data_IF_712155217777
#
_entry.id   IF_712155217777
#
_cell.length_a   1.000
_cell.length_b   1.000
_cell.length_c   1.000
_cell.angle_alpha   90.00
_cell.angle_beta   90.00
_cell.angle_gamma   90.00
#
_symmetry.space_group_name_H-M   'P 1'
#
loop_
_entity.id
_entity.type
_entity.pdbx_description
1 polymer ?
#
# COMPACT_ATOMS: atom_id res chain seq x y z
N UNK A 1 -5.34 -31.13 3.11
CA UNK A 1 -6.08 -30.43 3.27
C UNK A 1 -5.66 -28.98 3.58
N UNK A 2 -5.81 -27.91 1.88
CA UNK A 2 -5.26 -26.94 1.55
C UNK A 2 -5.57 -25.99 2.55
N UNK A 3 -4.55 -25.38 3.61
CA UNK A 3 -5.14 -24.20 4.46
C UNK A 3 -5.78 -23.21 3.82
N UNK A 4 -6.95 -22.60 4.91
CA UNK A 4 -7.95 -21.55 4.19
C UNK A 4 -7.02 -20.30 3.94
N UNK A 5 -5.87 -19.99 4.86
CA UNK A 5 -5.19 -19.31 4.18
C UNK A 5 -4.81 -18.65 3.09
N UNK A 6 -4.04 -19.44 2.69
CA UNK A 6 -3.37 -20.09 1.30
C UNK A 6 -4.37 -19.71 0.40
N UNK A 7 -5.74 -20.39 0.22
CA UNK A 7 -6.52 -19.92 -0.45
C UNK A 7 -7.42 -18.82 -0.39
N UNK A 8 -7.19 -18.01 0.42
CA UNK A 8 -7.58 -16.70 0.78
C UNK A 8 -6.51 -15.52 -0.04
N UNK A 9 -5.01 -15.93 0.42
CA UNK A 9 -3.81 -15.04 -0.28
C UNK A 9 -4.16 -15.34 -1.54
N UNK A 10 -4.39 -16.31 -2.30
CA UNK A 10 -4.09 -16.19 -3.81
C UNK A 10 -6.02 -16.02 -4.80
N UNK A 11 -7.05 -16.33 -3.80
CA UNK A 11 -8.20 -15.36 -4.48
C UNK A 11 -7.32 -13.40 -3.82
N UNK A 12 -6.82 -13.30 -2.96
CA UNK A 12 -6.80 -11.94 -2.84
C UNK A 12 -5.59 -10.94 -4.58
N UNK A 13 -4.98 -11.47 -4.73
CA UNK A 13 -4.25 -11.84 -6.05
C UNK A 13 -5.12 -11.16 -7.35
N UNK A 14 -5.68 -12.07 -7.32
CA UNK A 14 -6.66 -12.48 -8.53
C UNK A 14 -8.24 -11.87 -9.02
N UNK A 15 -8.49 -10.82 -8.09
CA UNK A 15 -9.67 -10.33 -8.00
C UNK A 15 -9.84 -8.75 -7.65
N UNK A 16 -8.63 -8.13 -7.31
CA UNK A 16 -8.99 -6.94 -6.85
C UNK A 16 -9.61 -6.87 -5.55
N UNK A 17 -8.80 -6.85 -4.38
CA UNK A 17 -9.19 -6.51 -3.10
C UNK A 17 -8.87 -4.66 -3.85
N UNK A 18 -10.35 -4.37 -2.11
CA UNK A 18 -10.55 -3.40 -2.24
C UNK A 18 -9.68 -2.31 -1.71
N UNK A 19 -9.00 -1.88 -2.76
CA UNK A 19 -7.73 -1.54 -1.91
C UNK A 19 -7.81 -0.16 -2.23
N UNK A 20 -8.19 0.93 -1.17
CA UNK A 20 -8.94 2.09 -1.28
C UNK A 20 -7.59 3.32 -1.27
N UNK A 21 -7.13 3.74 -2.38
CA UNK A 21 -6.54 4.77 -2.55
C UNK A 21 -6.56 5.57 -2.06
N UNK A 22 -6.67 6.29 -1.06
CA UNK A 22 -6.58 7.58 -0.34
C UNK A 22 -6.03 8.48 -0.75
N UNK A 23 -4.23 8.46 -1.27
CA UNK A 23 -3.60 10.25 -1.65
C UNK A 23 -2.40 9.57 -2.80
N UNK A 24 -2.44 10.30 -3.59
CA UNK A 24 -1.40 10.29 -4.60
C UNK A 24 -0.70 11.38 -4.74
N UNK A 25 0.82 12.06 -4.58
CA UNK A 25 1.61 13.27 -4.80
C UNK A 25 2.44 12.66 -6.05
N UNK A 26 3.11 13.28 -6.64
CA UNK A 26 4.00 13.34 -7.68
C UNK A 26 5.29 14.30 -7.04
N UNK A 27 6.57 13.72 -6.80
CA UNK A 27 7.71 14.29 -6.44
C UNK A 27 8.47 14.91 -7.43
N UNK A 28 9.56 15.97 -7.22
CA UNK A 28 9.90 16.61 -8.14
C UNK A 28 10.87 15.42 -9.07
N UNK A 29 11.37 14.82 -8.37
CA UNK A 29 12.39 13.75 -9.67
C UNK A 29 11.17 13.09 -10.29
N UNK A 30 9.90 13.20 -10.62
CA UNK A 30 9.10 12.59 -11.05
C UNK A 30 8.52 11.30 -10.83
N UNK A 31 8.69 11.51 -9.57
CA UNK A 31 8.22 9.53 -8.89
C UNK A 31 7.04 9.59 -8.39
N UNK A 32 6.01 8.89 -8.50
CA UNK A 32 4.92 8.92 -7.93
C UNK A 32 4.73 8.08 -6.79
N UNK A 33 4.29 8.87 -5.86
CA UNK A 33 3.85 8.10 -4.82
C UNK A 33 2.51 7.90 -4.04
N UNK A 34 1.65 6.63 -3.77
CA UNK A 34 0.67 6.42 -3.59
C UNK A 34 0.50 5.81 -2.07
N UNK A 35 -0.41 6.93 -1.41
CA UNK A 35 -1.48 5.99 -0.25
C UNK A 35 -2.17 5.17 -0.45
N UNK A 36 -1.92 3.78 -0.14
CA UNK A 36 -3.35 2.83 -0.17
C UNK A 36 -3.60 2.54 1.56
N UNK A 37 -4.83 1.49 1.41
CA UNK A 37 -5.26 1.10 2.63
C UNK A 37 -5.99 0.14 2.02
N UNK A 38 -5.31 -1.21 2.50
CA UNK A 38 -5.46 -2.49 2.45
C UNK A 38 -6.77 -3.03 3.12
N UNK A 39 -7.94 -2.93 2.96
CA UNK A 39 -9.06 -3.76 3.40
C UNK A 39 -9.16 -5.23 4.24
N UNK A 40 -8.04 -5.86 3.44
CA UNK A 40 -7.86 -7.45 4.00
C UNK A 40 -6.80 -7.28 5.13
N UNK A 41 -5.88 -6.81 5.25
CA UNK A 41 -4.55 -6.58 6.08
C UNK A 41 -5.30 -5.71 7.27
N UNK A 42 -6.10 -5.50 6.88
CA UNK A 42 -6.37 -4.07 7.62
C UNK A 42 -5.13 -2.97 8.06
N UNK A 43 -4.08 -2.82 6.77
CA UNK A 43 -3.26 -2.15 7.20
C UNK A 43 -2.88 -1.03 5.73
N UNK A 44 -2.19 0.52 6.32
CA UNK A 44 -1.47 0.76 5.65
C UNK A 44 -0.20 1.06 4.36
N UNK A 45 -0.24 0.80 3.14
CA UNK A 45 0.86 0.45 2.29
C UNK A 45 1.07 1.81 1.21
N UNK A 46 2.30 2.29 1.39
CA UNK A 46 2.94 3.58 0.49
C UNK A 46 3.93 2.92 -0.42
N UNK A 47 3.21 3.19 -1.72
CA UNK A 47 4.21 2.98 -3.05
C UNK A 47 4.78 4.17 -3.70
N UNK A 48 5.44 3.91 -3.92
CA UNK A 48 6.91 4.51 -4.77
C UNK A 48 7.17 4.37 -5.81
N UNK A 49 6.51 4.66 -7.27
CA UNK A 49 6.73 4.19 -8.68
C UNK A 49 6.26 3.00 -8.53
N UNK A 50 5.35 2.24 -8.47
CA UNK A 50 4.23 1.37 -8.40
C UNK A 50 4.85 0.15 -7.77
N UNK A 51 5.80 1.00 -6.79
CA UNK A 51 6.64 -0.56 -5.59
C UNK A 51 6.63 -0.29 -4.24
N UNK A 52 5.74 -0.61 -3.12
CA UNK A 52 5.67 -0.74 -2.43
C UNK A 52 7.12 -0.47 -1.29
N UNK A 53 6.77 1.18 -0.90
CA UNK A 53 8.40 0.95 0.29
C UNK A 53 8.13 1.11 1.58
N UNK A 54 6.75 1.03 2.41
CA UNK A 54 6.51 1.21 3.84
C UNK A 54 4.79 0.53 3.81
N UNK A 55 4.63 -0.61 4.67
CA UNK A 55 3.72 -0.80 5.32
C UNK A 55 3.67 -0.78 6.54
N UNK A 56 2.33 -0.22 7.52
CA UNK A 56 2.13 -0.09 8.70
C UNK A 56 0.73 -0.17 9.47
N UNK A 57 0.19 -1.01 9.71
CA UNK A 57 -1.01 -0.93 10.64
C UNK A 57 -1.58 0.71 11.37
N UNK A 58 -0.30 1.31 11.51
CA UNK A 58 -0.66 2.70 11.83
C UNK A 58 -0.78 3.68 10.78
N UNK A 59 -2.26 4.35 10.57
CA UNK A 59 -2.34 5.78 9.40
C UNK A 59 -1.00 6.94 9.60
N UNK A 60 -1.12 7.09 10.91
CA UNK A 60 0.19 8.55 10.95
C UNK A 60 1.77 7.63 9.86
N UNK A 61 2.13 6.54 10.53
CA UNK A 61 3.24 6.04 10.11
C UNK A 61 3.42 6.23 8.65
N UNK A 62 2.25 5.63 8.05
CA UNK A 62 1.93 5.31 6.47
C UNK A 62 1.91 6.98 6.10
N UNK A 63 1.32 7.88 6.37
CA UNK A 63 0.84 9.82 5.94
C UNK A 63 1.88 10.10 6.16
N UNK A 64 2.91 9.99 7.67
CA UNK A 64 4.31 10.72 7.38
C UNK A 64 5.31 10.43 6.41
N UNK A 65 5.02 9.05 6.02
CA UNK A 65 6.30 8.92 5.26
C UNK A 65 5.78 9.21 3.64
N UNK A 66 4.76 9.12 3.49
CA UNK A 66 3.65 9.85 2.43
C UNK A 66 4.02 11.19 2.05
N UNK A 67 3.74 11.93 3.69
CA UNK A 67 4.23 13.52 3.08
C UNK A 67 5.92 13.54 3.25
N UNK A 68 6.75 12.59 3.81
CA UNK A 68 8.05 12.96 3.52
C UNK A 68 8.68 13.50 2.04
N UNK A 69 9.99 13.80 2.23
CA UNK A 69 10.85 13.45 1.24
C UNK A 69 10.75 12.58 0.39
N UNK A 70 10.64 11.84 -0.88
CA UNK A 70 10.84 10.40 -1.27
C UNK A 70 11.56 10.38 -0.34
N UNK A 71 12.96 8.89 -0.25
CA UNK A 71 14.00 8.38 0.07
C UNK A 71 14.84 8.55 -1.40
N UNK A 72 15.50 9.11 -1.75
CA UNK A 72 16.86 9.16 -2.74
C UNK A 72 17.56 7.80 -2.94
#
# INVERSE_FOLDING_TARGET
MMDKDVLDELRCHSNGCDDVRIAACKSNSGAVKELVYCQLDKCYYVTVDGRERLRSDTPATAYNFFSGPAPE
#
